data_IF_001173994310
#
_entry.id   IF_001173994310
#
_cell.length_a   1.000
_cell.length_b   1.000
_cell.length_c   1.000
_cell.angle_alpha   90.00
_cell.angle_beta   90.00
_cell.angle_gamma   90.00
#
_symmetry.space_group_name_H-M   'P 1'
#
loop_
_entity.id
_entity.type
_entity.pdbx_description
1 polymer ?
#
# COMPACT_ATOMS: atom_id res chain seq x y z
N UNK A 1 -3.86 -10.30 -18.72
CA UNK A 1 -2.94 -10.49 -18.39
C UNK A 1 -2.27 -10.31 -16.88
N UNK A 2 -1.84 -11.63 -16.42
CA UNK A 2 -1.94 -11.36 -14.44
C UNK A 2 -0.07 -11.52 -14.77
N UNK A 3 -0.22 -10.50 -13.69
CA UNK A 3 1.47 -10.86 -12.75
C UNK A 3 1.44 -9.96 -11.51
N UNK A 4 2.55 -10.74 -10.84
CA UNK A 4 2.43 -10.88 -9.07
C UNK A 4 3.41 -9.51 -8.50
N UNK A 5 2.23 -8.92 -7.46
CA UNK A 5 3.02 -8.13 -7.21
C UNK A 5 3.35 -8.28 -5.50
N UNK A 6 4.68 -8.23 -5.10
CA UNK A 6 5.56 -8.72 -4.60
C UNK A 6 5.13 -8.36 -2.95
N UNK A 7 4.49 -8.51 -1.94
CA UNK A 7 4.18 -7.88 -0.73
C UNK A 7 5.72 -6.92 -0.08
N UNK A 8 5.34 -6.07 0.28
CA UNK A 8 6.00 -4.65 0.62
C UNK A 8 6.09 -3.80 -0.24
N UNK A 9 5.98 -3.95 -1.57
CA UNK A 9 6.10 -2.77 -2.64
C UNK A 9 5.00 -1.54 -2.42
N UNK A 10 5.72 -0.42 -2.53
CA UNK A 10 5.53 1.15 -1.43
C UNK A 10 5.36 1.65 -2.80
N UNK A 11 4.99 3.14 -2.76
CA UNK A 11 4.44 3.88 -3.71
C UNK A 11 5.55 4.36 -4.43
N UNK A 12 5.34 4.43 -5.60
CA UNK A 12 6.44 5.03 -6.75
C UNK A 12 7.26 3.88 -6.94
N UNK A 13 7.36 2.87 -6.79
CA UNK A 13 7.74 1.44 -6.82
C UNK A 13 7.89 1.30 -8.69
N UNK A 14 8.49 0.51 -9.40
CA UNK A 14 8.75 0.69 -10.31
C UNK A 14 8.62 -1.21 -10.91
N UNK A 15 8.20 -1.94 -11.49
CA UNK A 15 7.56 -3.17 -11.67
C UNK A 15 8.07 -3.09 -13.07
N UNK A 16 9.27 -4.32 -13.63
CA UNK A 16 9.17 -4.30 -15.22
C UNK A 16 8.37 -5.46 -15.77
N UNK A 17 7.52 -5.55 -16.50
CA UNK A 17 7.03 -7.13 -17.07
C UNK A 17 6.90 -7.06 -18.66
N UNK A 18 8.21 -8.28 -18.72
CA UNK A 18 8.99 -8.26 -19.96
C UNK A 18 7.52 -8.58 -20.78
N UNK A 19 8.07 -8.43 -22.21
CA UNK A 19 7.53 -9.01 -23.45
C UNK A 19 5.65 -8.38 -23.47
N UNK A 20 5.28 -7.25 -22.80
CA UNK A 20 4.06 -7.58 -22.28
C UNK A 20 3.82 -6.11 -22.46
N UNK A 21 4.83 -5.74 -23.21
CA UNK A 21 4.89 -3.70 -23.19
C UNK A 21 4.04 -3.93 -24.67
N UNK A 22 4.31 -2.18 -25.47
CA UNK A 22 4.14 -1.89 -26.34
C UNK A 22 4.93 -2.29 -27.78
N UNK A 23 4.18 -2.66 -28.92
CA UNK A 23 4.30 -3.59 -30.05
C UNK A 23 5.25 -2.42 -30.46
N UNK A 24 6.67 -2.83 -31.03
CA UNK A 24 7.24 -1.77 -32.54
C UNK A 24 6.79 -2.41 -33.18
N UNK A 25 5.89 -2.30 -34.15
CA UNK A 25 5.25 -2.36 -35.40
C UNK A 25 4.65 -3.42 -35.97
N UNK A 26 3.69 -2.51 -37.02
CA UNK A 26 3.18 -3.81 -38.06
C UNK A 26 4.44 -4.90 -38.49
N UNK A 27 4.49 -6.07 -38.34
CA UNK A 27 5.30 -7.24 -39.32
C UNK A 27 6.29 -7.62 -37.97
N UNK A 28 5.69 -8.52 -36.65
CA UNK A 28 6.14 -9.13 -36.20
C UNK A 28 7.46 -8.46 -35.13
N UNK A 29 7.41 -7.84 -34.91
CA UNK A 29 7.80 -6.93 -33.65
C UNK A 29 8.12 -7.49 -32.03
N UNK A 30 9.70 -7.90 -31.72
CA UNK A 30 9.24 -8.38 -30.47
C UNK A 30 8.28 -7.10 -29.56
N UNK A 31 7.43 -7.50 -28.52
CA UNK A 31 7.32 -7.21 -27.27
C UNK A 31 8.32 -6.06 -26.44
N UNK A 32 8.11 -5.03 -26.17
CA UNK A 32 8.88 -4.37 -25.44
C UNK A 32 8.21 -4.62 -23.84
N UNK A 33 8.80 -3.99 -22.94
CA UNK A 33 8.48 -4.29 -21.54
C UNK A 33 7.72 -3.41 -20.96
N UNK A 34 6.92 -3.82 -20.52
CA UNK A 34 5.53 -2.85 -19.72
C UNK A 34 6.46 -2.08 -17.96
N UNK A 35 6.43 -1.01 -17.96
CA UNK A 35 6.81 -0.20 -16.68
C UNK A 35 5.18 -0.40 -15.83
N UNK A 36 5.28 -0.77 -14.61
CA UNK A 36 4.11 -0.87 -13.96
C UNK A 36 4.41 0.13 -13.19
N UNK A 37 3.97 1.15 -12.53
CA UNK A 37 4.45 2.30 -11.39
C UNK A 37 3.42 2.15 -10.09
N UNK A 38 3.64 1.42 -9.12
CA UNK A 38 3.18 1.74 -8.10
C UNK A 38 2.38 2.80 -7.58
N UNK A 39 0.69 3.02 -7.50
CA UNK A 39 0.64 3.57 -6.13
C UNK A 39 -0.32 3.45 -5.65
N UNK A 40 -0.25 3.87 -4.04
CA UNK A 40 -0.55 3.41 -3.43
C UNK A 40 -2.04 4.45 -2.82
N UNK A 41 -3.45 3.94 -2.72
CA UNK A 41 -4.30 4.51 -2.71
C UNK A 41 -4.59 5.03 -0.98
N UNK A 42 -4.79 6.10 -0.45
CA UNK A 42 -4.64 6.40 0.62
C UNK A 42 -5.80 5.99 1.87
N UNK A 43 -5.50 5.22 3.00
CA UNK A 43 -6.41 4.90 3.72
C UNK A 43 -6.75 5.88 4.67
N UNK A 44 -8.09 6.35 4.92
CA UNK A 44 -8.92 7.44 5.60
C UNK A 44 -8.26 7.59 6.79
N UNK A 45 -7.85 5.83 7.42
CA UNK A 45 -7.60 6.27 8.92
C UNK A 45 -6.35 5.68 9.42
N UNK A 46 -5.90 4.90 7.98
CA UNK A 46 -4.13 4.57 8.28
C UNK A 46 -3.05 5.35 7.67
N UNK A 47 -2.13 5.78 8.00
CA UNK A 47 -1.04 6.48 7.21
C UNK A 47 0.12 5.31 6.94
N UNK A 48 0.75 5.44 6.29
CA UNK A 48 1.37 4.29 6.16
C UNK A 48 2.84 5.56 5.56
N UNK A 49 4.29 5.33 6.75
CA UNK A 49 5.34 5.88 6.28
C UNK A 49 6.18 4.54 6.02
N UNK A 50 6.76 4.32 4.97
CA UNK A 50 7.51 3.28 4.48
C UNK A 50 7.27 1.79 4.73
N UNK A 51 7.52 1.36 5.56
CA UNK A 51 6.97 -0.20 6.65
C UNK A 51 5.83 0.20 7.80
N UNK A 52 5.65 1.17 8.24
CA UNK A 52 5.37 1.36 9.68
C UNK A 52 4.01 1.95 9.31
N UNK A 53 3.02 1.18 10.06
CA UNK A 53 1.78 1.71 9.70
C UNK A 53 1.12 2.81 10.93
N UNK A 54 0.68 4.37 10.58
CA UNK A 54 0.48 5.24 11.53
C UNK A 54 -0.94 5.11 11.74
N UNK A 55 -1.68 5.15 12.98
CA UNK A 55 -3.10 5.67 13.20
C UNK A 55 -2.69 6.52 14.27
N UNK A 56 -3.75 7.42 13.78
CA UNK A 56 -3.84 9.21 14.71
C UNK A 56 -4.85 8.71 15.73
N UNK A 57 -5.13 8.24 16.84
CA UNK A 57 -6.17 8.18 17.60
C UNK A 57 -6.39 9.50 18.51
N UNK A 58 -7.07 10.23 18.20
CA UNK A 58 -7.60 11.47 19.07
C UNK A 58 -8.51 11.03 19.80
N UNK A 59 -7.85 11.16 21.70
CA UNK A 59 -8.64 11.03 22.66
C UNK A 59 -8.27 12.37 23.61
N UNK A 60 -9.76 12.10 24.13
CA UNK A 60 -9.90 13.62 25.32
C UNK A 60 -8.94 13.14 26.74
N UNK A 61 -8.20 14.29 27.19
CA UNK A 61 -7.20 14.31 28.37
C UNK A 61 -8.08 13.53 29.23
N UNK A 62 -8.92 13.43 30.13
CA UNK A 62 -9.29 12.42 30.59
C UNK A 62 -9.52 11.08 30.92
N UNK A 63 -9.67 10.77 28.69
CA UNK A 63 -9.63 9.35 28.79
C UNK A 63 -7.64 8.72 28.87
N UNK A 64 -6.86 9.98 28.59
CA UNK A 64 -5.50 10.01 28.20
C UNK A 64 -5.53 9.29 29.61
N UNK A 65 -5.77 9.64 30.93
CA UNK A 65 -5.24 9.68 32.33
C UNK A 65 -5.53 8.36 32.72
N UNK A 66 -7.10 8.21 32.42
CA UNK A 66 -7.56 7.16 33.00
C UNK A 66 -7.37 5.39 32.46
N UNK A 67 -6.40 5.62 31.39
CA UNK A 67 -5.92 4.54 30.52
C UNK A 67 -7.02 3.45 29.76
N UNK A 68 -8.02 4.12 29.28
CA UNK A 68 -9.11 3.26 28.89
C UNK A 68 -9.35 2.92 27.95
N UNK A 69 -9.46 1.20 27.65
CA UNK A 69 -9.33 0.16 26.69
C UNK A 69 -9.81 0.88 25.47
N UNK A 70 -9.58 0.98 24.13
CA UNK A 70 -10.16 1.92 23.26
C UNK A 70 -9.75 0.50 21.96
N UNK A 71 -10.65 0.52 20.80
CA UNK A 71 -10.41 -0.22 19.80
C UNK A 71 -9.97 0.27 18.77
N UNK A 72 -8.58 0.18 18.16
CA UNK A 72 -8.35 0.83 17.03
C UNK A 72 -8.02 -0.15 15.64
N UNK A 73 -8.49 0.46 14.41
CA UNK A 73 -7.98 -0.31 13.42
C UNK A 73 -6.77 -0.45 13.31
N UNK A 74 -6.68 -1.62 12.41
CA UNK A 74 -4.95 -2.25 11.82
C UNK A 74 -5.03 -2.67 10.73
N UNK A 75 -4.01 -2.99 10.21
CA UNK A 75 -3.85 -3.35 8.43
C UNK A 75 -4.85 -4.91 8.41
N UNK A 76 -4.51 -5.83 9.40
CA UNK A 76 -4.99 -6.66 9.61
C UNK A 76 -6.30 -7.20 10.69
N UNK A 77 -6.90 -6.25 10.76
CA UNK A 77 -8.50 -6.39 11.55
C UNK A 77 -8.40 -5.25 12.95
N UNK A 78 -9.16 -5.67 14.18
CA UNK A 78 -9.20 -4.54 15.07
C UNK A 78 -8.03 -5.23 16.36
N UNK A 79 -7.13 -3.84 16.90
CA UNK A 79 -6.81 -4.38 17.95
C UNK A 79 -6.85 -3.28 19.27
N UNK A 80 -7.22 -4.20 20.32
CA UNK A 80 -7.56 -3.61 21.66
C UNK A 80 -6.47 -3.28 22.08
N UNK A 81 -5.69 -1.95 22.51
CA UNK A 81 -4.74 -1.25 22.83
C UNK A 81 -5.37 -0.71 24.90
N UNK A 82 -4.19 -0.90 25.51
CA UNK A 82 -5.00 -0.99 26.91
C UNK A 82 -4.02 0.48 27.76
#
# INVERSE_FOLDING_TARGET
MQFHIPAGVGEGMQLTVSGKGNTLGRHGGINCDLLVVIQEEKHPELERDGNDPIYNLNISIPDAILSNTTEIPTAEGRAKIK
#
